data_IF_755255670779
#
_entry.id   IF_755255670779
#
_cell.length_a   1.000
_cell.length_b   1.000
_cell.length_c   1.000
_cell.angle_alpha   90.00
_cell.angle_beta   90.00
_cell.angle_gamma   90.00
#
_symmetry.space_group_name_H-M   'P 1'
#
loop_
_entity.id
_entity.type
_entity.pdbx_description
1 polymer ?
#
# COMPACT_ATOMS: atom_id res chain seq x y z
N UNK A 1 -22.52 -13.37 3.36
CA UNK A 1 -21.93 -11.87 4.20
C UNK A 1 -21.44 -12.12 5.77
N UNK A 2 -22.73 -12.71 6.79
CA UNK A 2 -21.90 -13.08 7.91
C UNK A 2 -21.05 -13.72 8.50
N UNK A 3 -21.00 -15.05 7.46
CA UNK A 3 -20.13 -16.33 7.63
C UNK A 3 -18.22 -15.34 7.54
N UNK A 4 -18.00 -14.81 6.05
CA UNK A 4 -17.14 -14.56 5.61
C UNK A 4 -16.50 -13.18 6.61
N UNK A 5 -17.55 -12.55 7.29
CA UNK A 5 -16.99 -11.39 8.28
C UNK A 5 -16.33 -12.33 9.68
N UNK A 6 -16.92 -13.10 10.08
CA UNK A 6 -16.63 -13.72 11.13
C UNK A 6 -15.39 -14.31 10.85
N UNK A 7 -15.05 -15.11 9.48
CA UNK A 7 -13.72 -15.87 9.36
C UNK A 7 -12.76 -14.75 9.04
N UNK A 8 -12.69 -13.76 8.73
CA UNK A 8 -12.09 -12.92 8.42
C UNK A 8 -11.55 -12.24 10.11
N UNK A 9 -12.64 -12.14 10.98
CA UNK A 9 -12.24 -11.65 12.28
C UNK A 9 -11.80 -12.69 12.90
N UNK A 10 -11.80 -14.09 12.79
CA UNK A 10 -11.32 -14.73 13.44
C UNK A 10 -9.83 -15.15 12.81
N UNK A 11 -9.12 -14.47 11.91
CA UNK A 11 -7.98 -14.95 10.97
C UNK A 11 -7.35 -13.97 11.57
N UNK A 12 -7.99 -13.09 11.48
CA UNK A 12 -6.96 -11.43 12.71
C UNK A 12 -6.75 -11.80 13.86
N UNK A 13 -7.69 -11.98 14.51
CA UNK A 13 -7.37 -12.79 16.14
C UNK A 13 -6.95 -14.16 16.02
N UNK A 14 -6.68 -15.06 15.50
CA UNK A 14 -5.63 -16.07 15.14
C UNK A 14 -4.31 -15.74 14.86
N UNK A 15 -3.88 -14.88 14.46
CA UNK A 15 -2.75 -14.44 13.88
C UNK A 15 -2.10 -13.63 14.97
N UNK A 16 -2.78 -12.95 15.79
CA UNK A 16 -2.31 -12.17 17.53
C UNK A 16 -2.08 -13.21 17.90
N UNK A 17 -3.14 -14.43 18.15
CA UNK A 17 -2.90 -15.99 18.97
C UNK A 17 -1.37 -16.25 18.98
N UNK A 18 -0.97 -16.56 17.38
CA UNK A 18 0.37 -17.39 17.40
C UNK A 18 1.33 -16.39 17.56
N UNK A 19 1.23 -14.94 17.43
CA UNK A 19 2.45 -14.06 17.54
C UNK A 19 2.57 -13.97 19.15
N UNK A 20 1.55 -14.20 20.15
CA UNK A 20 1.61 -14.15 21.71
C UNK A 20 2.06 -15.60 21.99
N UNK A 21 1.65 -16.92 21.40
CA UNK A 21 2.61 -18.01 21.57
C UNK A 21 3.41 -18.83 21.22
N UNK A 22 4.12 -18.07 19.88
CA UNK A 22 5.17 -18.38 19.15
C UNK A 22 6.26 -17.39 19.46
N UNK A 23 7.35 -17.91 19.30
CA UNK A 23 8.73 -17.47 19.09
C UNK A 23 8.83 -16.78 17.86
N UNK A 24 9.89 -15.39 17.51
CA UNK A 24 10.09 -15.19 16.13
C UNK A 24 10.48 -16.36 14.79
N UNK A 25 10.34 -16.68 13.73
CA UNK A 25 10.83 -17.13 13.09
C UNK A 25 10.22 -17.20 11.47
N UNK A 26 10.79 -17.37 10.68
CA UNK A 26 10.37 -17.59 9.01
C UNK A 26 8.81 -18.19 9.28
N UNK A 27 8.96 -18.75 9.56
CA UNK A 27 7.03 -19.79 9.56
C UNK A 27 6.33 -19.35 10.03
N UNK A 28 7.20 -18.70 11.46
CA UNK A 28 5.82 -18.35 12.07
C UNK A 28 5.25 -16.54 12.09
N UNK A 29 6.51 -15.86 11.19
CA UNK A 29 6.15 -14.57 10.59
C UNK A 29 5.60 -14.85 9.16
N UNK A 30 5.43 -15.85 8.44
CA UNK A 30 4.79 -16.14 7.63
C UNK A 30 3.09 -16.22 7.36
N UNK A 31 3.06 -17.06 8.60
CA UNK A 31 1.71 -17.64 8.99
C UNK A 31 0.84 -16.55 9.68
N UNK A 32 1.64 -15.97 10.59
CA UNK A 32 0.83 -14.53 11.54
C UNK A 32 0.37 -13.44 10.51
N UNK A 33 1.26 -13.67 9.23
CA UNK A 33 1.49 -11.80 8.34
C UNK A 33 -0.26 -12.77 7.14
N UNK A 34 0.10 -13.85 6.91
CA UNK A 34 -0.90 -14.59 6.06
C UNK A 34 -2.17 -14.49 6.42
N UNK A 35 -2.68 -14.85 7.75
CA UNK A 35 -3.58 -14.60 8.62
C UNK A 35 -4.16 -13.33 8.82
N UNK A 36 -3.49 -12.35 9.05
CA UNK A 36 -3.67 -11.30 9.40
C UNK A 36 -4.13 -10.94 8.56
N UNK A 37 -3.45 -10.41 7.05
CA UNK A 37 -3.44 -9.35 5.79
C UNK A 37 -4.51 -10.62 4.89
N UNK A 38 -4.82 -11.63 4.85
CA UNK A 38 -5.84 -12.50 4.33
C UNK A 38 -6.80 -12.08 4.75
N UNK A 39 -7.12 -12.05 6.53
CA UNK A 39 -8.08 -12.01 7.13
C UNK A 39 -8.72 -10.66 6.42
N UNK A 40 -7.59 -9.53 6.55
CA UNK A 40 -8.08 -8.09 6.63
C UNK A 40 -8.56 -8.19 5.06
N UNK A 41 -7.77 -8.74 3.89
CA UNK A 41 -8.25 -8.71 2.16
C UNK A 41 -9.39 -9.33 2.08
N UNK A 42 -10.08 -10.68 2.60
CA UNK A 42 -11.27 -10.99 2.67
C UNK A 42 -12.35 -10.27 3.75
N UNK A 43 -12.21 -9.26 4.34
CA UNK A 43 -12.74 -8.61 5.46
C UNK A 43 -13.56 -7.24 4.02
N UNK A 44 -12.01 -6.31 3.68
CA UNK A 44 -12.18 -5.70 2.56
C UNK A 44 -12.66 -5.97 1.47
N UNK A 45 -12.81 -7.39 0.76
CA UNK A 45 -13.55 -7.51 -0.64
C UNK A 45 -14.78 -7.84 -0.03
N UNK A 46 -15.19 -8.37 1.35
CA UNK A 46 -16.51 -8.92 1.37
C UNK A 46 -17.31 -7.06 1.34
N UNK A 47 -16.70 -6.11 2.19
CA UNK A 47 -16.98 -4.80 2.00
C UNK A 47 -17.33 -3.87 1.00
N UNK A 48 -16.42 -3.63 -0.07
CA UNK A 48 -15.74 -3.11 -1.14
C UNK A 48 -16.54 -3.83 -2.19
N UNK A 49 -16.75 -5.54 -2.42
CA UNK A 49 -17.77 -6.57 -3.38
C UNK A 49 -16.48 -6.74 -4.35
N UNK A 50 -17.21 -7.39 -5.30
CA UNK A 50 -16.14 -8.19 -6.67
C UNK A 50 -15.63 -6.84 -7.19
N UNK A 51 -15.21 -5.44 -6.93
CA UNK A 51 -14.53 -4.96 -7.75
C UNK A 51 -13.16 -5.05 -8.07
N UNK A 52 -12.46 -6.50 -7.41
CA UNK A 52 -11.15 -6.67 -7.14
C UNK A 52 -11.36 -7.81 -8.22
N UNK A 53 -9.83 -7.73 -8.71
CA UNK A 53 -9.07 -8.68 -10.04
C UNK A 53 -9.74 -8.73 -11.06
N UNK A 54 -10.70 -8.39 -11.64
CA UNK A 54 -11.05 -8.82 -12.86
C UNK A 54 -11.24 -8.00 -14.06
N UNK A 55 -10.33 -6.79 -14.09
CA UNK A 55 -9.34 -5.92 -14.71
C UNK A 55 -8.44 -6.04 -15.41
N UNK A 56 -7.53 -5.90 -16.51
CA UNK A 56 -6.34 -5.98 -17.36
C UNK A 56 -5.79 -4.72 -16.99
N UNK A 57 -6.70 -3.71 -16.19
CA UNK A 57 -5.87 -2.36 -15.81
C UNK A 57 -5.21 -2.57 -14.37
N UNK A 58 -6.17 -3.50 -13.15
CA UNK A 58 -5.69 -3.97 -12.00
C UNK A 58 -4.29 -4.09 -12.27
N UNK A 59 -4.19 -5.26 -12.89
CA UNK A 59 -3.03 -5.73 -13.02
C UNK A 59 -1.40 -4.85 -13.64
N UNK A 60 -1.89 -3.60 -14.14
CA UNK A 60 -1.05 -2.73 -14.64
C UNK A 60 -0.65 -1.42 -13.89
N UNK A 61 -1.98 -1.28 -13.01
CA UNK A 61 -1.91 -0.32 -11.92
C UNK A 61 -1.04 -0.67 -10.75
N UNK A 62 -1.16 -2.27 -10.38
CA UNK A 62 -0.39 -3.07 -9.30
C UNK A 62 0.87 -2.78 -9.67
N UNK A 63 1.15 -3.10 -11.49
CA UNK A 63 2.73 -3.98 -11.59
C UNK A 63 3.34 -2.64 -11.04
N UNK A 64 2.98 -0.94 -11.89
CA UNK A 64 3.75 0.52 -11.63
C UNK A 64 3.63 0.83 -10.33
N UNK A 65 2.41 -0.15 -9.37
CA UNK A 65 2.88 0.22 -7.81
C UNK A 65 4.01 0.20 -7.50
N UNK A 66 4.08 -1.34 -7.39
CA UNK A 66 5.33 -2.53 -7.21
C UNK A 66 6.36 -1.69 -7.62
N UNK A 67 6.73 -1.50 -9.29
CA UNK A 67 7.64 -1.04 -9.48
C UNK A 67 8.61 0.33 -8.78
N UNK A 68 7.46 0.79 -8.66
CA UNK A 68 7.30 2.53 -7.96
C UNK A 68 8.13 1.98 -6.80
N UNK A 69 7.63 1.36 -5.87
CA UNK A 69 8.21 1.24 -4.39
C UNK A 69 9.42 0.66 -4.33
N UNK A 70 9.89 -0.57 -5.31
CA UNK A 70 10.88 -1.37 -5.33
C UNK A 70 12.20 -0.87 -6.12
N UNK A 71 11.98 0.21 -7.21
CA UNK A 71 13.14 0.34 -8.71
C UNK A 71 13.53 1.95 -8.17
N UNK A 72 12.58 2.64 -8.21
CA UNK A 72 12.99 4.53 -8.01
C UNK A 72 13.27 4.30 -6.58
N UNK A 73 12.71 4.06 -5.83
CA UNK A 73 13.27 4.50 -4.58
C UNK A 73 14.96 4.00 -4.45
N UNK A 74 15.42 2.89 -4.64
CA UNK A 74 16.33 2.02 -4.50
C UNK A 74 17.79 3.02 -5.40
N UNK A 75 17.14 3.06 -6.70
CA UNK A 75 17.70 3.75 -7.97
C UNK A 75 18.07 5.30 -7.32
N UNK A 76 17.28 6.03 -7.07
CA UNK A 76 17.34 7.23 -6.17
C UNK A 76 18.37 7.74 -5.38
N UNK A 77 18.05 6.53 -4.22
CA UNK A 77 19.45 6.78 -3.21
C UNK A 77 20.77 6.44 -3.87
N UNK A 78 20.84 5.37 -4.49
CA UNK A 78 22.04 4.91 -5.04
C UNK A 78 22.60 6.11 -6.37
N UNK A 79 21.31 7.13 -6.81
CA UNK A 79 21.69 8.48 -7.79
C UNK A 79 22.31 9.76 -6.61
N UNK A 80 21.85 9.53 -5.27
CA UNK A 80 22.64 10.27 -4.41
C UNK A 80 23.68 10.05 -3.90
N UNK A 81 23.80 8.64 -3.79
CA UNK A 81 25.13 7.95 -3.03
C UNK A 81 25.89 7.93 -3.94
N UNK A 82 25.91 8.03 -5.57
CA UNK A 82 27.43 8.25 -6.14
C UNK A 82 28.05 7.12 -6.53
N UNK A 83 27.73 5.70 -5.71
CA UNK A 83 27.77 4.49 -5.66
C UNK A 83 27.05 3.03 -5.65
N UNK A 84 27.43 1.98 -6.35
CA UNK A 84 26.40 0.90 -6.85
C UNK A 84 27.74 -0.31 -5.84
N UNK A 85 27.26 -0.73 -4.81
CA UNK A 85 28.33 -1.57 -4.35
C UNK A 85 27.85 -3.19 -4.32
N UNK A 86 27.11 -3.39 -5.99
CA UNK A 86 26.64 -4.76 -6.17
C UNK A 86 25.04 -4.80 -5.73
N UNK A 87 24.26 -5.85 -6.16
CA UNK A 87 23.06 -6.20 -5.97
C UNK A 87 22.74 -7.63 -5.19
N UNK A 88 21.87 -7.36 -4.29
CA UNK A 88 21.12 -8.38 -3.55
C UNK A 88 20.17 -8.40 -3.09
N UNK A 89 19.49 -9.92 -2.85
CA UNK A 89 18.28 -9.82 -2.65
C UNK A 89 18.32 -11.08 -1.82
N UNK A 90 17.45 -11.34 -0.66
CA UNK A 90 17.43 -12.41 0.37
C UNK A 90 15.92 -11.97 0.63
N UNK A 91 15.72 -13.14 1.70
CA UNK A 91 13.72 -13.10 2.32
C UNK A 91 14.50 -12.99 4.01
N UNK A 92 13.58 -12.28 4.60
CA UNK A 92 14.13 -11.76 6.29
C UNK A 92 12.67 -11.68 7.04
N UNK A 93 12.67 -11.60 7.69
CA UNK A 93 11.25 -11.38 9.00
C UNK A 93 12.05 -10.37 10.35
N UNK A 94 11.23 -9.77 10.28
CA UNK A 94 11.31 -9.03 11.82
C UNK A 94 11.35 -9.66 13.29
N UNK A 95 12.49 -9.12 14.17
CA UNK A 95 12.61 -10.21 15.46
C UNK A 95 12.20 -8.83 16.66
N UNK A 96 11.36 -9.39 17.38
CA UNK A 96 10.90 -8.58 18.00
C UNK A 96 11.54 -8.88 19.55
N UNK A 97 12.37 -7.99 20.52
CA UNK A 97 12.36 -8.19 22.06
C UNK A 97 11.12 -8.13 22.84
N UNK A 98 10.18 -7.29 22.91
CA UNK A 98 9.62 -7.13 23.62
C UNK A 98 7.67 -7.72 22.72
N UNK A 99 6.79 -8.28 23.68
CA UNK A 99 5.54 -8.46 23.33
C UNK A 99 4.50 -7.56 23.87
N UNK A 100 4.13 -6.99 22.88
CA UNK A 100 3.04 -5.60 23.29
C UNK A 100 2.06 -5.63 22.01
N UNK A 101 1.54 -4.63 21.66
CA UNK A 101 0.80 -4.74 20.61
C UNK A 101 1.42 -4.00 19.41
N UNK A 102 2.63 -2.80 19.87
CA UNK A 102 2.95 -2.03 18.62
C UNK A 102 4.31 -2.95 18.14
N UNK A 103 4.63 -3.89 19.19
CA UNK A 103 5.71 -5.10 18.22
C UNK A 103 4.89 -6.26 17.44
N UNK A 104 3.12 -6.61 17.61
CA UNK A 104 2.98 -6.83 17.08
C UNK A 104 2.44 -6.55 15.31
N UNK A 105 2.12 -5.29 15.74
CA UNK A 105 1.46 -4.40 14.42
C UNK A 105 2.81 -4.42 13.42
N UNK A 106 4.34 -3.81 14.01
CA UNK A 106 5.56 -4.02 13.04
C UNK A 106 5.89 -5.16 12.53
N UNK A 107 5.78 -5.96 13.51
CA UNK A 107 5.52 -8.06 13.10
C UNK A 107 5.04 -8.30 12.19
N UNK A 108 3.77 -8.02 11.69
CA UNK A 108 2.81 -8.37 10.76
C UNK A 108 2.90 -7.81 9.85
N UNK A 109 3.34 -6.52 9.97
CA UNK A 109 3.31 -5.54 9.00
C UNK A 109 4.78 -5.00 8.17
N UNK A 110 5.75 -5.61 8.52
CA UNK A 110 7.23 -5.95 8.07
C UNK A 110 7.94 -7.54 8.00
N UNK A 111 7.47 -8.30 8.14
CA UNK A 111 7.18 -9.75 7.93
C UNK A 111 6.32 -10.47 7.55
N UNK A 112 7.04 -11.53 6.82
CA UNK A 112 7.93 -11.58 6.36
C UNK A 112 8.64 -10.17 4.92
N UNK A 113 9.99 -9.82 5.28
CA UNK A 113 10.17 -9.44 3.94
C UNK A 113 11.30 -9.36 3.05
N UNK A 114 10.70 -9.72 1.48
CA UNK A 114 11.60 -9.81 0.41
C UNK A 114 12.55 -8.15 0.51
N UNK A 115 13.87 -8.25 1.14
CA UNK A 115 14.79 -7.21 0.96
C UNK A 115 15.61 -7.74 -0.47
N UNK A 116 15.60 -6.14 -0.69
CA UNK A 116 16.46 -5.97 -2.31
C UNK A 116 17.62 -4.75 -1.45
N UNK A 117 19.11 -5.39 -2.10
CA UNK A 117 19.70 -4.44 -1.42
C UNK A 117 20.92 -3.73 -2.94
N UNK A 118 20.45 -2.97 -3.30
CA UNK A 118 21.09 -1.77 -3.97
C UNK A 118 22.15 -0.81 -3.52
N UNK A 119 23.30 -1.29 -3.77
CA UNK A 119 24.49 -1.14 -2.79
C UNK A 119 24.28 -1.04 -1.66
N UNK A 120 24.30 0.16 -0.64
CA UNK A 120 24.11 0.32 0.76
C UNK A 120 22.60 0.39 0.90
N UNK A 121 21.71 0.51 0.24
CA UNK A 121 20.27 1.04 0.67
C UNK A 121 19.33 -0.25 0.62
N UNK A 122 18.76 -0.49 1.50
CA UNK A 122 17.50 -1.91 1.74
C UNK A 122 16.87 -1.02 0.91
N UNK A 123 15.80 -2.15 0.05
CA UNK A 123 13.99 -1.89 -0.37
C UNK A 123 13.62 -3.19 -0.41
N UNK A 124 12.72 -2.83 0.49
CA UNK A 124 11.38 -3.87 0.91
C UNK A 124 10.05 -4.41 0.26
N UNK A 125 10.04 -5.60 -0.21
CA UNK A 125 8.69 -5.58 -0.50
C UNK A 125 8.23 -6.65 0.74
N UNK A 126 7.22 -5.76 1.49
CA UNK A 126 6.51 -6.25 2.73
C UNK A 126 5.00 -5.90 2.45
N UNK A 127 4.82 -6.90 3.55
CA UNK A 127 2.81 -7.50 3.62
C UNK A 127 1.86 -6.02 3.74
N UNK A 128 2.15 -5.24 4.43
CA UNK A 128 1.59 -4.14 4.07
C UNK A 128 1.69 -3.18 3.57
N UNK A 129 2.66 -3.11 2.38
CA UNK A 129 3.08 -2.55 0.96
C UNK A 129 2.00 -3.03 -0.07
N UNK A 130 2.38 -4.57 -0.37
CA UNK A 130 1.31 -5.48 -0.96
C UNK A 130 -0.47 -5.13 -0.49
N UNK A 131 -0.63 -4.98 0.36
CA UNK A 131 -1.79 -4.91 0.75
C UNK A 131 -2.98 -3.50 0.45
N UNK A 132 -1.90 -2.39 0.91
CA UNK A 132 -2.55 -1.05 0.39
C UNK A 132 -2.14 -0.77 -1.76
N UNK A 133 -1.07 -1.38 -1.90
CA UNK A 133 -1.20 -1.55 -3.64
C UNK A 133 -2.13 -2.13 -4.34
N UNK A 134 -2.63 -3.10 -3.61
CA UNK A 134 -3.84 -4.29 -4.29
C UNK A 134 -5.00 -3.74 -3.85
N UNK A 135 -5.20 -3.05 -2.75
CA UNK A 135 -6.34 -2.06 -2.54
C UNK A 135 -6.90 -0.94 -3.46
N UNK A 136 -5.35 -0.09 -3.69
CA UNK A 136 -5.42 1.43 -4.49
C UNK A 136 -5.92 0.72 -5.79
N UNK A 137 -4.96 -0.17 -6.20
CA UNK A 137 -4.85 -0.88 -7.70
C UNK A 137 -6.32 -1.18 -8.77
N UNK A 138 -6.95 -2.14 -6.75
CA UNK A 138 -7.65 -2.30 -7.78
C UNK A 138 -9.18 -1.06 -7.50
N UNK A 139 -8.97 -0.56 -6.69
CA UNK A 139 -10.32 0.74 -7.07
C UNK A 139 -9.52 1.70 -7.90
N UNK A 140 -8.70 2.46 -8.26
CA UNK A 140 -8.14 3.00 -9.49
C UNK A 140 -8.85 1.59 -10.82
N UNK A 141 -8.12 0.63 -11.11
CA UNK A 141 -8.49 -0.18 -12.07
C UNK A 141 -9.84 0.06 -12.20
N UNK A 142 -10.93 -0.17 -11.53
CA UNK A 142 -12.26 0.08 -11.64
C UNK A 142 -13.34 1.26 -11.98
N UNK A 143 -12.31 2.56 -11.32
CA UNK A 143 -12.76 4.05 -11.83
C UNK A 143 -12.07 4.19 -13.43
N UNK A 144 -11.31 3.26 -13.42
CA UNK A 144 -10.62 3.36 -15.38
C UNK A 144 -11.57 2.57 -16.18
N UNK A 145 -11.73 1.96 -15.74
CA UNK A 145 -13.07 0.76 -16.40
C UNK A 145 -14.46 1.49 -16.83
N UNK A 146 -14.74 2.37 -15.82
CA UNK A 146 -15.84 2.67 -15.52
C UNK A 146 -16.09 4.17 -16.59
N UNK A 147 -14.74 4.64 -17.15
CA UNK A 147 -15.21 5.90 -18.27
C UNK A 147 -14.61 5.53 -19.66
N UNK A 148 -14.85 4.01 -20.10
CA UNK A 148 -14.39 3.95 -21.68
C UNK A 148 -15.40 4.43 -22.06
N UNK A 149 -15.37 5.29 -23.05
CA UNK A 149 -16.29 6.16 -24.23
C UNK A 149 -16.29 7.52 -24.34
N UNK A 150 -15.19 8.03 -23.81
CA UNK A 150 -14.86 9.44 -24.16
C UNK A 150 -13.51 10.14 -24.10
N UNK A 151 -13.03 10.33 -25.33
CA UNK A 151 -11.63 10.55 -25.28
C UNK A 151 -10.76 12.16 -25.10
N UNK A 152 -11.30 12.93 -24.53
CA UNK A 152 -11.33 14.53 -24.33
C UNK A 152 -11.38 15.15 -22.84
N UNK A 153 -11.43 14.23 -21.30
CA UNK A 153 -11.29 15.14 -20.59
C UNK A 153 -10.78 14.56 -19.32
N UNK A 154 -11.15 12.92 -19.10
CA UNK A 154 -10.55 12.53 -18.11
C UNK A 154 -9.62 11.33 -18.24
N UNK A 155 -8.73 10.88 -18.98
CA UNK A 155 -7.50 10.06 -19.03
C UNK A 155 -6.57 11.23 -18.43
N UNK A 156 -7.03 12.51 -18.17
CA UNK A 156 -5.71 13.33 -18.22
C UNK A 156 -5.38 14.42 -17.23
N UNK A 157 -6.97 14.38 -15.97
CA UNK A 157 -6.44 15.14 -14.88
C UNK A 157 -6.34 14.26 -13.73
N UNK A 158 -6.99 12.52 -13.72
CA UNK A 158 -7.13 11.45 -12.64
C UNK A 158 -5.91 10.52 -12.23
N UNK A 159 -5.44 9.90 -13.22
CA UNK A 159 -3.73 9.35 -12.88
C UNK A 159 -2.92 10.30 -12.00
N UNK A 160 -3.38 12.01 -13.39
CA UNK A 160 -2.74 13.24 -12.11
C UNK A 160 -3.67 13.09 -10.62
N UNK A 161 -3.71 12.95 -9.76
CA UNK A 161 -2.30 13.50 -9.04
C UNK A 161 -1.62 12.26 -8.27
N UNK A 162 -1.00 11.17 -9.27
CA UNK A 162 -0.24 9.91 -8.64
C UNK A 162 -1.58 9.31 -8.72
N UNK A 163 -1.76 7.94 -7.79
CA UNK A 163 -0.39 7.53 -7.42
C UNK A 163 -0.30 8.54 -6.29
N UNK A 164 -1.04 9.41 -5.69
CA UNK A 164 -0.98 10.57 -4.84
C UNK A 164 0.54 10.37 -3.88
N UNK A 165 1.31 11.17 -3.64
CA UNK A 165 2.49 10.65 -4.55
C UNK A 165 2.80 9.44 -3.55
N UNK A 166 3.14 7.88 -3.92
CA UNK A 166 3.19 6.86 -3.14
C UNK A 166 2.86 6.99 -1.13
N UNK A 167 1.33 7.11 -1.25
CA UNK A 167 0.89 7.58 -0.34
C UNK A 167 0.80 6.93 1.01
N UNK A 168 2.12 6.52 1.56
CA UNK A 168 2.67 6.24 2.34
C UNK A 168 4.21 6.09 2.66
N UNK A 169 4.93 6.78 1.86
CA UNK A 169 6.23 6.83 1.92
C UNK A 169 7.02 7.93 1.36
N UNK A 170 7.32 8.22 2.77
CA UNK A 170 7.40 9.87 3.23
C UNK A 170 8.97 9.80 2.09
N UNK A 171 9.64 8.76 1.83
CA UNK A 171 10.56 8.53 0.30
C UNK A 171 10.16 10.09 -0.41
N UNK A 172 9.07 10.22 -0.71
CA UNK A 172 9.47 11.27 -1.92
C UNK A 172 9.16 12.64 -1.08
N UNK A 173 8.99 13.25 0.26
CA UNK A 173 9.35 14.53 0.93
C UNK A 173 10.55 14.34 1.40
N UNK A 174 10.94 12.91 1.89
CA UNK A 174 11.98 12.27 2.79
C UNK A 174 13.43 12.80 1.28
N UNK A 175 12.77 12.61 0.23
CA UNK A 175 14.12 12.53 -1.31
C UNK A 175 14.23 14.18 -0.98
N UNK A 176 12.73 15.14 -1.13
CA UNK A 176 12.94 16.17 -1.42
C UNK A 176 14.14 16.59 -0.11
N UNK A 177 13.31 16.13 0.55
CA UNK A 177 14.06 17.15 1.96
C UNK A 177 15.59 16.40 2.34
N UNK A 178 15.81 15.33 1.94
CA UNK A 178 17.29 14.58 2.24
C UNK A 178 17.93 15.47 0.89
N UNK A 179 17.67 15.72 -0.23
CA UNK A 179 18.42 16.44 -1.20
C UNK A 179 18.61 17.92 -1.23
N UNK A 180 17.50 18.70 -0.56
CA UNK A 180 17.26 20.33 -0.37
C UNK A 180 17.75 20.71 1.26
N UNK A 181 17.81 19.52 1.91
CA UNK A 181 18.65 19.69 3.31
C UNK A 181 19.76 19.06 3.39
N UNK A 182 20.37 18.31 2.86
CA UNK A 182 21.46 17.53 1.91
C UNK A 182 22.70 18.99 2.98
N UNK A 183 22.81 20.06 2.40
CA UNK A 183 23.55 20.81 2.85
C UNK A 183 23.37 21.71 4.34
N UNK A 184 22.56 20.91 5.17
CA UNK A 184 21.86 21.67 6.66
C UNK A 184 21.52 20.60 7.61
N UNK A 185 22.22 20.04 7.95
CA UNK A 185 22.60 19.02 8.92
C UNK A 185 21.51 19.14 10.52
N UNK A 186 21.20 20.34 10.43
CA UNK A 186 20.27 20.64 11.93
C UNK A 186 18.81 19.95 11.24
N UNK A 187 17.78 20.37 9.66
CA UNK A 187 17.45 19.64 9.33
C UNK A 187 16.98 18.07 8.60
N UNK A 188 18.46 17.46 9.06
CA UNK A 188 18.33 16.75 8.64
C UNK A 188 17.72 15.21 9.21
N UNK A 189 18.77 15.73 10.94
CA UNK A 189 18.35 15.46 11.74
C UNK A 189 17.39 15.46 12.39
N UNK A 190 16.54 16.48 12.17
CA UNK A 190 14.87 16.96 12.76
C UNK A 190 14.21 15.95 12.22
N UNK A 191 14.15 15.71 10.77
CA UNK A 191 13.37 14.62 9.51
C UNK A 191 13.55 13.26 10.36
N UNK A 192 14.71 13.00 10.58
CA UNK A 192 15.38 11.76 10.88
C UNK A 192 14.85 10.86 12.33
N UNK A 193 14.75 12.25 13.25
CA UNK A 193 13.76 11.87 14.38
C UNK A 193 12.77 11.89 14.59
N UNK A 194 11.85 12.82 13.36
CA UNK A 194 10.50 12.59 12.95
C UNK A 194 10.30 11.08 12.57
N UNK A 195 11.22 10.45 12.04
CA UNK A 195 10.75 8.90 11.24
C UNK A 195 11.18 8.25 11.99
N UNK A 196 12.04 8.75 13.71
CA UNK A 196 12.61 6.99 14.38
C UNK A 196 11.11 7.98 15.29
N UNK A 197 10.12 8.55 15.43
CA UNK A 197 9.43 8.42 16.77
C UNK A 197 8.22 7.78 16.43
N UNK A 198 7.71 6.76 17.14
CA UNK A 198 6.66 6.01 17.10
C UNK A 198 5.50 6.89 16.29
N UNK A 199 5.01 7.91 16.94
CA UNK A 199 3.56 8.59 16.40
C UNK A 199 3.93 8.96 14.79
N UNK A 200 5.01 9.58 14.70
CA UNK A 200 5.22 10.08 13.03
C UNK A 200 5.71 8.50 12.24
N UNK A 201 6.42 7.74 12.89
CA UNK A 201 6.17 6.36 12.51
C UNK A 201 4.38 5.41 11.89
N UNK A 202 4.02 5.89 12.60
CA UNK A 202 2.37 5.67 12.68
C UNK A 202 1.55 6.14 11.68
N UNK A 203 1.45 7.50 11.43
CA UNK A 203 1.32 8.66 10.83
C UNK A 203 1.72 8.15 9.25
N UNK A 204 2.65 8.03 8.81
CA UNK A 204 3.12 7.63 8.04
C UNK A 204 3.16 6.31 7.31
N UNK A 205 3.50 5.09 7.74
CA UNK A 205 3.12 3.54 7.61
C UNK A 205 1.83 3.35 7.39
N UNK A 206 0.89 4.03 8.24
CA UNK A 206 -0.66 3.44 8.72
C UNK A 206 -1.58 4.33 8.37
N UNK A 207 -1.65 5.12 8.72
CA UNK A 207 -2.26 6.40 9.05
C UNK A 207 -2.73 7.04 7.68
N UNK A 208 -1.48 7.98 6.86
CA UNK A 208 -1.57 8.30 5.92
C UNK A 208 -2.34 7.55 4.28
N UNK A 209 -1.72 6.01 4.55
CA UNK A 209 -2.40 4.99 3.31
C UNK A 209 -3.99 5.13 3.82
N UNK A 210 -4.38 4.81 4.60
CA UNK A 210 -5.42 4.43 5.05
C UNK A 210 -6.54 5.49 4.60
N UNK A 211 -6.23 6.84 4.69
CA UNK A 211 -7.03 8.20 4.52
C UNK A 211 -6.75 7.99 2.75
N UNK A 212 -6.28 8.01 2.28
CA UNK A 212 -6.00 7.63 0.54
C UNK A 212 -6.42 6.42 0.06
N UNK A 213 -6.78 5.50 1.09
CA UNK A 213 -7.84 4.48 -0.03
C UNK A 213 -9.00 4.82 0.31
N UNK A 214 -9.46 5.79 1.78
CA UNK A 214 -10.94 5.87 2.03
C UNK A 214 -10.90 7.51 0.78
N UNK A 215 -10.45 7.99 0.41
CA UNK A 215 -10.42 9.37 -0.04
C UNK A 215 -10.76 8.56 -1.91
N UNK A 216 -9.97 7.63 -2.12
CA UNK A 216 -10.27 6.95 -3.51
C UNK A 216 -11.31 6.54 -3.58
N UNK A 217 -11.49 5.56 -2.91
CA UNK A 217 -12.77 4.67 -3.01
C UNK A 217 -13.85 5.78 -2.38
N UNK A 218 -14.29 6.66 -1.78
CA UNK A 218 -15.35 7.97 -1.69
C UNK A 218 -15.45 8.71 -3.66
N UNK A 219 -14.20 9.04 -3.88
CA UNK A 219 -14.18 9.27 -5.52
C UNK A 219 -15.20 8.58 -6.30
N UNK A 220 -14.81 7.11 -6.13
CA UNK A 220 -15.14 5.82 -7.29
C UNK A 220 -16.26 5.33 -7.24
N UNK A 221 -16.73 5.55 -5.51
CA UNK A 221 -18.06 5.70 -5.71
C UNK A 221 -19.11 6.21 -5.77
N UNK A 222 -18.48 7.54 -6.12
CA UNK A 222 -19.36 9.06 -7.16
C UNK A 222 -19.82 9.11 -8.06
N UNK A 223 -18.11 8.26 -9.04
CA UNK A 223 -18.56 8.11 -10.21
C UNK A 223 -19.23 6.59 -10.49
N UNK A 224 -19.21 5.48 -10.03
CA UNK A 224 -20.36 4.55 -10.38
C UNK A 224 -22.06 5.12 -9.57
N UNK A 225 -22.34 6.26 -9.25
CA UNK A 225 -23.39 6.54 -8.73
C UNK A 225 -23.93 7.38 -10.36
N UNK A 226 -22.45 8.13 -10.20
CA UNK A 226 -23.02 9.32 -12.12
C UNK A 226 -23.23 8.25 -13.43
N UNK A 227 -22.32 7.02 -13.22
CA UNK A 227 -22.59 6.57 -14.64
C UNK A 227 -24.22 5.82 -14.35
N UNK A 228 -24.32 5.27 -13.74
CA UNK A 228 -25.31 4.42 -13.67
C UNK A 228 -26.97 5.37 -13.80
N UNK A 229 -26.81 6.52 -13.26
CA UNK A 229 -28.00 7.74 -13.52
C UNK A 229 -28.31 7.94 -15.05
N UNK A 230 -26.57 8.02 -16.16
CA UNK A 230 -26.78 8.22 -17.53
C UNK A 230 -27.47 7.30 -18.01
N UNK A 231 -26.92 5.81 -17.38
CA UNK A 231 -27.47 4.93 -18.14
C UNK A 231 -28.92 4.97 -18.59
N UNK A 232 -29.80 4.83 -16.93
CA UNK A 232 -31.08 5.15 -16.94
C UNK A 232 -31.48 6.09 -17.72
N UNK A 233 -30.99 7.52 -17.80
CA UNK A 233 -31.47 8.73 -19.36
C UNK A 233 -31.84 7.88 -20.49
N UNK A 234 -30.36 7.47 -20.99
CA UNK A 234 -30.28 7.14 -21.90
C UNK A 234 -31.34 5.98 -22.59
N UNK A 235 -31.76 5.16 -21.27
CA UNK A 235 -32.83 3.89 -21.83
C UNK A 235 -34.33 4.40 -21.76
N UNK A 236 -34.51 5.89 -20.96
CA UNK A 236 -35.75 6.30 -20.93
C UNK A 236 -36.21 6.98 -22.58
N UNK A 237 -34.90 7.42 -23.33
CA UNK A 237 -35.15 8.08 -24.34
C UNK A 237 -35.66 7.16 -25.60
N UNK A 238 -35.11 5.79 -25.56
CA UNK A 238 -35.08 5.14 -26.34
C UNK A 238 -36.30 4.35 -26.25
N UNK A 239 -37.17 4.54 -25.38
CA UNK A 239 -38.47 4.37 -25.45
C UNK A 239 -39.81 4.74 -25.32
N UNK A 240 -39.16 5.95 -26.02
CA UNK A 240 -40.52 7.47 -26.59
C UNK A 240 -40.01 7.50 -28.16
#
# INVERSE_FOLDING_TARGET
>A
MRKRVMLSIFAMMSSFLVFWLTQPSLTTSFLTSLLFWGGLFVLTYTLIGNIFVKNKIFYITLGVYLTFHLFIFGIYFVALSGFVSGFYAGIGYNVYTIRDLWSFVNYISFSPAIFFFIGNIEVDVMPVIIYYGTVIGSLLGYGFSTVKGKKKVLGVVGGISLASASTCCASVPTIIAVAVFSSDTSLLLATLRFFGDPIGYALIFYILPTISVFAIYHITSTLRKASFKKSLKELRIVKK
#
